data_IF_266232092078
#
_entry.id   IF_266232092078
#
_cell.length_a   1.000
_cell.length_b   1.000
_cell.length_c   1.000
_cell.angle_alpha   90.00
_cell.angle_beta   90.00
_cell.angle_gamma   90.00
#
_symmetry.space_group_name_H-M   'P 1'
#
loop_
_entity.id
_entity.type
_entity.pdbx_description
1 polymer ?
#
# COMPACT_ATOMS: atom_id res chain seq x y z
N UNK A 1 15.65 4.46 3.74
CA UNK A 1 15.31 5.16 2.86
C UNK A 1 13.92 5.79 2.93
N UNK A 2 13.50 6.71 3.72
CA UNK A 2 12.30 6.93 4.27
C UNK A 2 11.37 8.21 3.08
N UNK A 3 10.51 8.65 3.69
CA UNK A 3 9.81 9.74 3.48
C UNK A 3 10.15 10.92 2.98
N UNK A 4 11.19 11.18 4.23
CA UNK A 4 11.98 12.25 4.80
C UNK A 4 13.04 12.83 3.27
N UNK A 5 13.04 11.17 2.32
CA UNK A 5 14.24 12.00 1.42
C UNK A 5 13.34 12.37 0.31
N UNK A 6 11.98 11.68 0.27
CA UNK A 6 11.01 12.67 -0.84
C UNK A 6 11.17 13.94 -0.82
N UNK A 7 10.89 14.48 0.60
CA UNK A 7 10.55 15.55 1.14
C UNK A 7 11.59 16.61 0.86
N UNK A 8 12.85 16.04 0.73
CA UNK A 8 14.19 16.75 0.68
C UNK A 8 14.22 16.86 -0.67
N UNK A 9 13.86 16.14 -2.03
CA UNK A 9 14.11 15.97 -2.89
C UNK A 9 12.80 15.40 -3.74
N UNK A 10 11.90 15.56 -3.85
CA UNK A 10 10.38 15.46 -3.82
C UNK A 10 10.70 15.17 -5.76
N UNK A 11 10.82 13.59 -6.47
CA UNK A 11 11.09 13.56 -8.01
C UNK A 11 10.13 14.14 -8.82
N UNK A 12 9.50 14.31 -8.40
CA UNK A 12 8.29 15.13 -9.53
C UNK A 12 7.89 16.54 -9.77
N UNK A 13 9.27 17.23 -9.05
CA UNK A 13 9.87 18.54 -8.82
C UNK A 13 8.41 19.68 -8.25
N UNK A 14 7.40 18.56 -7.43
CA UNK A 14 6.00 19.50 -6.58
C UNK A 14 7.24 19.94 -5.23
N UNK A 15 6.09 21.23 -4.62
CA UNK A 15 6.79 21.78 -3.75
C UNK A 15 6.35 20.32 -2.46
N UNK A 16 5.72 19.78 -2.43
CA UNK A 16 6.06 18.47 -1.37
C UNK A 16 5.30 17.29 -2.39
N UNK A 17 5.98 15.92 -1.39
CA UNK A 17 5.46 14.50 -2.04
C UNK A 17 4.04 14.14 -2.50
N UNK A 18 3.69 13.71 -3.67
CA UNK A 18 1.95 12.96 -3.46
C UNK A 18 2.27 12.05 -3.83
N UNK A 19 1.74 10.88 -3.55
CA UNK A 19 1.72 9.75 -2.97
C UNK A 19 -0.26 9.48 -3.68
N UNK A 20 0.22 8.54 -4.63
CA UNK A 20 -1.08 8.05 -5.62
C UNK A 20 -1.57 6.82 -5.32
N UNK A 21 -2.70 6.69 -4.87
CA UNK A 21 -3.48 5.54 -4.96
C UNK A 21 -3.95 5.46 -6.47
N UNK A 22 -3.75 4.72 -7.66
CA UNK A 22 -4.13 5.09 -8.95
C UNK A 22 -4.88 3.78 -9.48
N UNK A 23 -4.93 2.99 -8.42
CA UNK A 23 -5.33 1.36 -8.81
C UNK A 23 -6.59 1.72 -9.45
N UNK A 24 -7.68 2.12 -9.25
CA UNK A 24 -9.04 2.06 -9.82
C UNK A 24 -8.79 2.96 -10.89
N UNK A 25 -8.07 4.06 -11.10
CA UNK A 25 -7.83 4.96 -12.40
C UNK A 25 -7.54 4.04 -13.25
N UNK A 26 -6.06 3.64 -12.56
CA UNK A 26 -4.96 2.85 -14.32
C UNK A 26 -5.64 1.82 -14.67
N UNK A 27 -6.34 0.93 -13.66
CA UNK A 27 -7.15 -0.25 -14.14
C UNK A 27 -8.31 0.21 -15.50
N UNK A 28 -8.83 1.57 -14.82
CA UNK A 28 -9.62 2.31 -16.11
C UNK A 28 -9.21 2.86 -17.37
N UNK A 29 -8.08 3.69 -17.03
CA UNK A 29 -7.61 4.97 -18.35
C UNK A 29 -6.17 3.66 -18.58
N UNK A 30 -5.35 3.10 -18.09
CA UNK A 30 -3.88 2.51 -18.44
C UNK A 30 -4.19 1.19 -19.23
N UNK A 31 -5.20 0.62 -18.54
CA UNK A 31 -5.68 -0.90 -18.22
C UNK A 31 -6.55 -1.27 -19.41
N UNK A 32 -7.71 -0.26 -19.94
CA UNK A 32 -8.85 -0.63 -20.32
C UNK A 32 -9.66 -1.24 -19.92
N UNK A 33 -9.58 -1.40 -18.52
CA UNK A 33 -10.60 -2.23 -17.82
C UNK A 33 -10.34 -3.83 -16.91
N UNK A 34 -9.07 -3.90 -17.70
CA UNK A 34 -7.93 -5.33 -17.40
C UNK A 34 -7.14 -5.14 -15.94
N UNK A 35 -7.17 -6.16 -15.23
CA UNK A 35 -6.46 -6.22 -14.07
C UNK A 35 -4.99 -5.57 -14.30
N UNK A 36 -4.68 -5.02 -13.05
CA UNK A 36 -3.40 -5.07 -13.12
C UNK A 36 -2.29 -6.22 -13.11
N UNK A 37 -1.53 -6.22 -13.79
CA UNK A 37 -1.03 -7.62 -14.12
C UNK A 37 0.02 -7.93 -13.22
N UNK A 38 -0.24 -8.30 -11.76
CA UNK A 38 0.71 -9.15 -10.61
C UNK A 38 1.65 -9.91 -11.11
N UNK A 39 0.84 -11.03 -11.72
CA UNK A 39 1.46 -12.10 -12.00
C UNK A 39 2.31 -12.41 -12.85
N UNK A 40 3.11 -11.00 -13.84
CA UNK A 40 3.90 -11.12 -14.76
C UNK A 40 4.47 -9.70 -14.61
N UNK A 41 5.68 -10.22 -14.38
CA UNK A 41 6.57 -9.06 -13.94
C UNK A 41 6.94 -7.86 -14.76
N UNK A 42 7.37 -8.49 -16.15
CA UNK A 42 7.38 -7.22 -17.27
C UNK A 42 6.67 -6.47 -17.48
N UNK A 43 4.89 -6.92 -17.58
CA UNK A 43 3.77 -6.66 -17.66
C UNK A 43 3.32 -5.51 -16.65
N UNK A 44 3.87 -5.71 -15.61
CA UNK A 44 3.58 -5.35 -14.17
C UNK A 44 4.46 -3.81 -14.08
N UNK A 45 5.98 -4.33 -14.38
CA UNK A 45 6.63 -3.32 -14.51
C UNK A 45 6.49 -1.91 -16.11
N UNK A 46 6.01 -2.55 -16.78
CA UNK A 46 5.39 -1.86 -18.24
C UNK A 46 4.29 -1.08 -18.02
N UNK A 47 3.20 -1.24 -16.77
CA UNK A 47 2.08 -0.63 -16.18
C UNK A 47 2.32 0.69 -15.10
N UNK A 48 3.65 0.08 -14.37
CA UNK A 48 3.94 1.47 -13.32
C UNK A 48 4.50 2.64 -14.27
N UNK A 49 5.52 2.48 -15.54
CA UNK A 49 6.08 3.34 -15.96
C UNK A 49 5.33 4.17 -16.46
N UNK A 50 4.20 3.06 -17.37
CA UNK A 50 2.94 4.09 -18.14
C UNK A 50 2.49 5.59 -16.64
N UNK A 51 1.95 4.25 -15.39
CA UNK A 51 1.16 5.39 -14.33
C UNK A 51 2.44 6.22 -14.48
N UNK A 52 3.24 6.16 -13.66
CA UNK A 52 4.51 7.11 -13.84
C UNK A 52 4.60 8.52 -15.06
N UNK A 53 4.25 7.88 -16.20
CA UNK A 53 4.49 8.69 -17.49
C UNK A 53 2.82 9.72 -17.82
N UNK A 54 2.24 9.10 -16.61
CA UNK A 54 1.29 9.75 -16.59
C UNK A 54 0.56 10.78 -15.35
N UNK A 55 0.92 10.51 -14.75
CA UNK A 55 0.38 10.44 -12.98
C UNK A 55 1.97 11.44 -12.36
N UNK A 56 2.92 11.17 -12.44
CA UNK A 56 4.28 10.92 -12.20
C UNK A 56 4.44 11.41 -10.21
N UNK A 57 3.74 10.03 -9.96
CA UNK A 57 3.77 10.01 -7.91
C UNK A 57 5.17 10.20 -7.82
N UNK A 58 5.64 10.59 -6.69
CA UNK A 58 6.70 10.97 -6.06
C UNK A 58 7.17 9.43 -5.53
N UNK A 59 6.36 8.50 -5.21
CA UNK A 59 6.80 7.06 -5.22
C UNK A 59 5.63 6.50 -5.33
N UNK A 60 5.96 4.73 -5.88
CA UNK A 60 4.90 4.42 -6.43
C UNK A 60 3.93 3.79 -5.18
N UNK A 61 2.65 3.40 -5.53
CA UNK A 61 1.82 3.04 -4.83
C UNK A 61 1.41 1.51 -4.98
N UNK A 62 2.03 0.44 -3.81
CA UNK A 62 2.03 -0.81 -4.09
C UNK A 62 0.89 -1.10 -3.18
N UNK A 63 -0.38 -1.66 -3.77
CA UNK A 63 -1.33 -2.70 -3.00
C UNK A 63 -0.72 -4.20 -2.52
N UNK A 64 -0.63 -4.42 -1.61
CA UNK A 64 0.33 -5.75 -0.99
C UNK A 64 -0.84 -6.99 -1.11
N UNK A 65 -1.57 -6.39 -0.63
CA UNK A 65 -2.78 -7.49 -0.68
C UNK A 65 -3.38 -7.72 -1.75
N UNK A 66 -3.39 -7.30 -3.07
CA UNK A 66 -3.63 -7.08 -4.66
C UNK A 66 -2.65 -7.91 -5.09
N UNK A 67 -1.40 -7.83 -4.99
CA UNK A 67 -0.37 -8.18 -5.10
C UNK A 67 -0.01 -10.07 -4.46
N UNK A 68 -0.57 -9.82 -3.55
CA UNK A 68 -0.02 -11.43 -2.86
C UNK A 68 -1.30 -12.49 -3.19
N UNK A 69 -2.26 -11.72 -2.87
CA UNK A 69 -3.79 -12.08 -3.41
C UNK A 69 -3.43 -12.79 -4.93
N UNK A 70 -3.18 -11.49 -5.98
CA UNK A 70 -2.99 -12.19 -7.23
C UNK A 70 -2.18 -13.85 -7.67
N UNK A 71 -0.33 -13.53 -6.58
CA UNK A 71 -0.27 -14.98 -7.00
C UNK A 71 -0.75 -16.05 -5.88
N UNK A 72 -1.32 -16.00 -4.96
CA UNK A 72 -2.28 -16.86 -4.14
C UNK A 72 -3.50 -17.56 -5.03
N UNK A 73 -4.19 -16.74 -5.81
CA UNK A 73 -5.19 -17.13 -6.62
C UNK A 73 -4.07 -18.21 -7.68
N UNK A 74 -3.57 -17.90 -8.03
CA UNK A 74 -2.86 -18.82 -9.23
C UNK A 74 -2.09 -20.52 -8.59
N UNK A 75 -2.74 -20.29 -7.00
CA UNK A 75 -1.95 -21.41 -6.07
C UNK A 75 -3.01 -22.08 -5.43
N UNK A 76 -4.11 -22.77 -5.34
CA UNK A 76 -4.89 -23.00 -4.79
C UNK A 76 -4.39 -24.17 -3.99
N UNK A 77 -3.06 -24.82 -4.02
CA UNK A 77 -2.55 -25.41 -2.66
C UNK A 77 -2.28 -24.62 -1.91
N UNK A 78 -1.74 -23.87 -1.84
CA UNK A 78 -1.83 -22.69 -1.24
C UNK A 78 -2.70 -22.21 -0.01
N UNK A 79 -3.77 -21.84 -0.66
CA UNK A 79 -5.04 -21.52 -0.01
C UNK A 79 -5.95 -22.82 0.53
N UNK A 80 -5.62 -23.97 0.10
CA UNK A 80 -5.75 -25.34 0.98
C UNK A 80 -5.18 -25.39 2.34
N UNK A 81 -3.42 -25.44 1.94
CA UNK A 81 -2.48 -25.06 3.04
C UNK A 81 -2.73 -24.12 4.24
N UNK A 82 -3.33 -22.77 3.94
CA UNK A 82 -3.88 -21.44 4.58
C UNK A 82 -4.86 -22.36 5.79
N UNK A 83 -6.02 -23.16 5.28
CA UNK A 83 -6.54 -23.23 5.34
C UNK A 83 -6.77 -24.69 6.82
N UNK A 84 -5.83 -24.95 6.79
CA UNK A 84 -5.38 -26.62 6.91
C UNK A 84 -5.17 -26.66 8.83
N UNK A 85 -5.23 -25.47 9.03
CA UNK A 85 -5.46 -25.78 10.50
C UNK A 85 -6.45 -24.34 10.62
N UNK A 86 -7.22 -24.49 11.93
CA UNK A 86 -8.26 -23.22 13.07
C UNK A 86 -7.10 -22.31 13.85
N UNK A 87 -6.11 -22.29 14.26
CA UNK A 87 -5.23 -21.43 14.85
C UNK A 87 -5.38 -20.22 14.36
N UNK A 88 -5.66 -18.83 14.92
CA UNK A 88 -6.03 -17.56 14.00
C UNK A 88 -4.71 -17.09 13.37
N UNK A 89 -3.48 -16.97 14.16
CA UNK A 89 -2.39 -17.01 13.32
C UNK A 89 -1.66 -17.24 11.93
N UNK A 90 -2.61 -18.83 11.98
CA UNK A 90 -2.12 -19.61 10.71
C UNK A 90 -2.40 -19.34 9.68
N UNK A 91 -3.57 -18.83 8.60
CA UNK A 91 -3.71 -18.85 7.13
C UNK A 91 -2.35 -17.77 6.90
N UNK A 92 -2.74 -16.52 7.50
CA UNK A 92 -1.89 -15.10 7.70
C UNK A 92 -0.46 -15.99 7.68
N UNK A 93 0.35 -16.22 8.62
CA UNK A 93 1.08 -17.32 8.91
C UNK A 93 1.77 -18.23 7.40
N UNK A 94 1.21 -18.89 7.08
CA UNK A 94 1.12 -19.40 6.04
C UNK A 94 1.46 -18.77 4.55
N UNK A 95 0.55 -17.55 4.52
CA UNK A 95 0.56 -16.87 3.47
C UNK A 95 1.97 -16.18 3.44
N UNK A 96 2.54 -15.32 4.61
CA UNK A 96 3.47 -14.72 4.94
C UNK A 96 5.02 -15.51 5.09
N UNK A 97 4.69 -17.00 4.52
CA UNK A 97 5.92 -17.45 4.75
C UNK A 97 6.81 -18.67 3.23
N UNK A 98 5.24 -18.34 2.70
CA UNK A 98 5.57 -19.09 1.39
C UNK A 98 6.25 -18.94 0.32
N UNK A 99 7.38 -19.36 0.09
CA UNK A 99 8.93 -19.09 -0.24
C UNK A 99 8.31 -18.74 -2.06
N UNK A 100 7.58 -19.42 -2.61
CA UNK A 100 7.42 -19.23 -4.20
C UNK A 100 6.56 -17.51 -4.21
N UNK A 101 5.22 -17.51 -3.10
CA UNK A 101 4.60 -16.51 -3.47
C UNK A 101 6.06 -14.83 -2.93
N UNK A 102 6.66 -15.47 -1.98
CA UNK A 102 7.66 -14.45 -1.55
C UNK A 102 8.27 -14.18 -2.43
N UNK A 103 8.95 -14.82 -2.90
CA UNK A 103 9.93 -14.59 -4.18
C UNK A 103 9.42 -14.07 -5.26
N UNK A 104 8.45 -14.50 -5.48
CA UNK A 104 7.81 -13.70 -6.90
C UNK A 104 7.44 -12.52 -6.81
N UNK A 105 6.39 -11.77 -5.75
CA UNK A 105 6.49 -10.92 -5.17
C UNK A 105 7.34 -9.47 -5.00
N UNK A 106 8.35 -10.01 -4.35
CA UNK A 106 10.09 -9.61 -4.19
C UNK A 106 10.25 -8.96 -5.54
N UNK A 107 10.30 -10.15 -6.47
CA UNK A 107 10.93 -10.04 -8.10
C UNK A 107 9.98 -8.93 -8.65
N UNK A 108 8.58 -8.51 -8.53
CA UNK A 108 7.76 -7.85 -8.99
C UNK A 108 8.53 -6.48 -8.28
N UNK A 109 8.16 -5.87 -7.17
CA UNK A 109 8.67 -4.98 -6.44
C UNK A 109 9.69 -4.38 -6.80
N UNK A 110 10.82 -5.35 -6.42
CA UNK A 110 12.71 -4.80 -6.93
C UNK A 110 12.59 -4.19 -8.81
N UNK A 111 11.66 -5.39 -9.64
CA UNK A 111 11.69 -4.74 -10.81
C UNK A 111 10.80 -3.74 -11.44
N UNK A 112 9.87 -3.20 -10.67
CA UNK A 112 8.85 -2.46 -10.68
C UNK A 112 9.62 -1.10 -10.47
N UNK A 113 10.42 -0.58 -9.28
CA UNK A 113 11.20 0.28 -8.64
C UNK A 113 12.44 0.42 -9.15
N UNK A 114 12.85 -0.52 -10.27
CA UNK A 114 14.37 -0.21 -10.71
C UNK A 114 13.48 0.05 -12.18
N UNK A 115 12.70 0.03 -12.80
CA UNK A 115 12.14 0.37 -14.21
C UNK A 115 11.03 1.52 -14.28
N UNK A 116 10.66 1.74 -12.83
CA UNK A 116 9.99 2.87 -13.16
C UNK A 116 11.10 4.07 -11.92
N UNK A 117 12.11 3.69 -11.82
CA UNK A 117 13.03 4.80 -11.38
C UNK A 117 12.42 5.89 -10.17
N UNK A 118 11.58 4.80 -8.92
CA UNK A 118 10.99 5.79 -8.06
C UNK A 118 10.75 4.73 -6.74
N UNK A 119 10.81 5.60 -5.68
CA UNK A 119 11.26 4.74 -4.29
C UNK A 119 9.50 3.78 -4.25
N UNK A 120 9.18 3.00 -3.29
CA UNK A 120 8.21 1.98 -3.00
C UNK A 120 7.21 2.89 -2.10
N UNK A 121 6.19 2.75 -2.48
CA UNK A 121 5.34 3.28 -1.06
C UNK A 121 4.29 1.82 -0.66
N UNK A 122 4.26 0.71 0.38
CA UNK A 122 3.60 -0.23 0.36
C UNK A 122 2.48 -0.09 1.34
N UNK A 123 1.58 -0.32 0.85
CA UNK A 123 0.39 -0.12 1.33
C UNK A 123 -0.01 -1.52 1.19
N UNK A 124 -0.21 -1.68 2.95
CA UNK A 124 -0.65 -2.97 3.58
C UNK A 124 -1.73 -2.61 4.34
N UNK A 125 -2.75 -4.04 4.20
CA UNK A 125 -3.60 -4.04 5.35
C UNK A 125 -2.90 -4.10 6.85
N UNK A 126 -3.48 -3.43 7.77
CA UNK A 126 -3.30 -3.38 9.42
C UNK A 126 -3.27 -4.50 9.50
N UNK A 127 -2.62 -4.97 10.61
CA UNK A 127 -2.24 -6.60 11.28
C UNK A 127 -3.59 -6.98 11.58
N UNK A 128 -4.57 -6.59 12.23
CA UNK A 128 -6.22 -7.20 12.53
C UNK A 128 -7.15 -6.99 10.88
N UNK A 129 -6.65 -6.33 10.30
CA UNK A 129 -7.49 -6.42 8.72
C UNK A 129 -6.30 -7.62 8.10
N UNK A 130 -5.69 -7.81 8.18
CA UNK A 130 -4.88 -8.80 7.34
C UNK A 130 -5.26 -10.28 7.86
N UNK A 131 -5.23 -10.01 8.97
CA UNK A 131 -5.51 -11.73 9.91
C UNK A 131 -7.15 -11.79 9.04
N UNK A 132 -7.81 -11.14 9.37
CA UNK A 132 -9.21 -11.34 8.81
C UNK A 132 -9.07 -11.62 7.41
N UNK A 133 -9.00 -10.80 6.82
CA UNK A 133 -8.53 -11.25 5.31
C UNK A 133 -7.89 -12.66 4.47
N UNK A 134 -6.98 -13.02 5.53
CA UNK A 134 -5.61 -14.48 5.38
C UNK A 134 -7.14 -15.47 5.55
N UNK A 135 -7.97 -15.02 6.51
CA UNK A 135 -9.43 -15.97 7.07
C UNK A 135 -10.49 -16.13 5.54
N UNK A 136 -10.59 -15.00 5.63
CA UNK A 136 -11.79 -15.02 4.42
C UNK A 136 -10.95 -16.09 3.16
N UNK A 137 -10.08 -15.61 3.15
CA UNK A 137 -9.42 -16.28 1.94
C UNK A 137 -9.18 -17.61 2.27
N UNK A 138 -8.92 -18.31 3.65
CA UNK A 138 -8.77 -19.25 3.52
C UNK A 138 -10.25 -20.59 3.77
N UNK A 139 -10.92 -19.46 3.52
CA UNK A 139 -12.29 -20.21 3.54
C UNK A 139 -12.83 -20.44 5.50
N UNK A 140 -12.39 -20.21 6.23
CA UNK A 140 -12.61 -19.64 7.20
C UNK A 140 -12.63 -18.30 7.96
N UNK A 141 -13.89 -17.63 7.99
CA UNK A 141 -13.67 -16.57 8.52
C UNK A 141 -13.97 -16.37 9.69
N UNK A 142 -12.97 -15.29 10.35
CA UNK A 142 -13.51 -14.26 11.76
C UNK A 142 -14.26 -13.47 11.90
N UNK A 143 -15.15 -13.93 13.06
CA UNK A 143 -16.29 -13.11 13.14
C UNK A 143 -15.64 -12.16 14.18
N UNK A 144 -14.21 -12.09 14.73
CA UNK A 144 -13.62 -10.55 15.39
C UNK A 144 -12.29 -11.07 15.46
N UNK A 145 -11.25 -9.93 15.73
CA UNK A 145 -9.71 -10.20 15.99
C UNK A 145 -9.77 -9.37 17.24
N UNK A 146 -8.86 -9.74 18.50
CA UNK A 146 -8.64 -8.54 19.62
C UNK A 146 -7.15 -8.26 19.43
N UNK A 147 -6.68 -7.54 20.34
CA UNK A 147 -5.44 -6.54 20.29
C UNK A 147 -4.22 -7.39 20.09
N UNK A 148 -4.65 -9.08 21.01
CA UNK A 148 -3.12 -9.43 21.37
C UNK A 148 -2.90 -10.83 19.74
N UNK A 149 -4.19 -11.11 18.87
CA UNK A 149 -4.08 -11.68 18.11
C UNK A 149 -3.24 -10.69 16.43
N UNK A 150 -3.63 -9.46 16.94
CA UNK A 150 -3.48 -8.14 16.08
C UNK A 150 -1.99 -8.33 15.93
N UNK A 151 -1.42 -7.74 17.47
CA UNK A 151 0.27 -7.86 17.65
C UNK A 151 0.78 -9.08 17.52
N UNK A 152 0.19 -9.91 17.70
CA UNK A 152 0.72 -11.68 16.75
C UNK A 152 0.81 -11.30 15.63
N UNK A 153 0.10 -10.92 14.86
CA UNK A 153 0.00 -11.12 13.52
C UNK A 153 1.09 -10.12 13.10
N UNK A 154 0.94 -9.34 13.76
CA UNK A 154 2.32 -7.87 13.23
C UNK A 154 3.43 -8.41 13.03
N UNK A 155 3.97 -9.75 14.08
CA UNK A 155 4.97 -10.23 14.16
C UNK A 155 5.35 -10.96 12.88
N UNK A 156 4.58 -11.81 12.16
CA UNK A 156 4.55 -12.17 10.59
C UNK A 156 5.11 -10.95 9.72
N UNK A 157 4.10 -9.87 9.60
CA UNK A 157 4.06 -8.42 9.09
C UNK A 157 5.39 -8.50 9.08
N UNK A 158 5.95 -8.00 10.11
CA UNK A 158 7.25 -7.67 10.20
C UNK A 158 8.66 -8.77 9.96
N UNK A 159 8.63 -9.82 10.04
CA UNK A 159 9.54 -10.89 9.66
C UNK A 159 9.41 -10.83 8.06
N UNK A 160 8.15 -10.66 7.46
CA UNK A 160 7.90 -10.12 6.03
C UNK A 160 8.67 -9.52 5.31
N UNK A 161 8.41 -8.15 6.00
CA UNK A 161 8.89 -6.89 5.75
C UNK A 161 10.40 -6.91 5.91
N UNK A 162 10.72 -7.45 6.80
CA UNK A 162 12.50 -7.51 7.01
C UNK A 162 12.93 -8.46 5.79
N UNK A 163 12.50 -8.97 4.81
CA UNK A 163 13.32 -9.89 3.79
C UNK A 163 12.92 -8.71 2.83
N UNK A 164 12.34 -7.49 2.67
CA UNK A 164 12.63 -6.53 1.69
C UNK A 164 13.73 -5.60 1.92
N UNK A 165 14.24 -5.22 3.00
CA UNK A 165 15.16 -5.01 3.59
C UNK A 165 16.28 -4.27 1.92
N UNK A 166 16.37 -4.54 1.27
CA UNK A 166 17.06 -4.48 -0.27
C UNK A 166 16.67 -3.12 -1.23
N UNK A 167 15.21 -3.31 -0.91
CA UNK A 167 13.92 -2.51 -1.79
C UNK A 167 14.28 -1.13 -1.35
N UNK A 168 13.70 0.16 -2.25
CA UNK A 168 14.04 1.42 -1.93
C UNK A 168 12.58 1.42 -1.55
N UNK A 169 12.27 1.14 -0.47
CA UNK A 169 11.07 1.89 0.43
C UNK A 169 11.27 2.32 0.79
N UNK A 170 10.13 3.66 0.28
CA UNK A 170 9.92 5.18 1.48
C UNK A 170 9.31 4.96 2.50
N UNK A 171 8.17 4.38 2.62
CA UNK A 171 6.78 4.52 3.38
C UNK A 171 6.08 2.82 3.34
N UNK A 172 6.08 2.48 4.89
CA UNK A 172 5.15 1.39 5.03
C UNK A 172 3.41 2.23 5.36
N UNK A 173 2.60 1.65 4.85
CA UNK A 173 0.97 2.49 5.06
C UNK A 173 0.40 1.69 5.53
N UNK A 174 0.38 1.26 7.02
CA UNK A 174 -0.92 0.06 7.63
C UNK A 174 -2.18 0.72 7.49
N UNK A 175 -3.39 0.03 6.36
CA UNK A 175 -4.56 0.61 6.71
C UNK A 175 -5.32 -0.53 7.68
N UNK A 176 -5.61 0.08 8.23
CA UNK A 176 -7.00 -0.27 9.12
C UNK A 176 -8.36 0.32 9.05
N UNK A 177 -8.92 0.62 8.17
CA UNK A 177 -9.99 1.37 7.81
C UNK A 177 -11.20 0.46 7.91
N UNK A 178 -10.56 -0.80 7.54
CA UNK A 178 -11.36 -1.82 7.24
C UNK A 178 -11.19 -2.80 8.21
N UNK A 179 -10.29 -2.58 9.51
CA UNK A 179 -10.03 -3.43 10.65
C UNK A 179 -11.36 -3.69 11.21
N UNK A 180 -11.25 -5.03 11.95
CA UNK A 180 -12.49 -5.34 12.89
C UNK A 180 -12.64 -4.60 13.92
N UNK A 181 -11.61 -3.78 14.55
CA UNK A 181 -11.52 -3.29 15.29
C UNK A 181 -10.33 -2.00 15.25
N UNK A 182 -10.78 -0.50 15.93
CA UNK A 182 -9.67 0.28 15.84
C UNK A 182 -8.49 0.12 16.56
N UNK A 183 -8.05 -0.03 15.36
CA UNK A 183 -5.87 0.29 15.63
C UNK A 183 -5.43 1.25 16.01
N UNK A 184 -3.93 1.10 16.50
CA UNK A 184 -2.96 2.00 16.32
C UNK A 184 -1.60 1.54 16.25
N UNK A 185 -0.46 2.68 15.98
CA UNK A 185 0.54 2.13 16.11
C UNK A 185 1.30 1.29 17.40
N UNK A 186 0.97 2.06 18.10
CA UNK A 186 1.32 1.77 19.44
C UNK A 186 2.14 0.55 19.77
N UNK A 187 0.91 -0.63 19.90
CA UNK A 187 1.13 -2.12 19.80
C UNK A 187 2.01 -3.00 19.22
N UNK A 188 2.21 -2.36 17.92
CA UNK A 188 2.90 -3.15 16.52
C UNK A 188 4.54 -2.62 16.84
N UNK A 189 5.41 -2.82 18.05
CA UNK A 189 6.39 -2.46 17.87
C UNK A 189 7.80 -3.22 16.94
N UNK A 190 7.18 -4.58 16.85
CA UNK A 190 7.89 -5.66 15.56
C UNK A 190 7.90 -5.07 14.10
N UNK A 191 6.86 -4.07 13.94
CA UNK A 191 6.67 -3.61 12.34
C UNK A 191 7.73 -2.36 12.45
N UNK A 192 7.35 -1.59 13.80
CA UNK A 192 8.27 -0.22 13.91
C UNK A 192 9.52 -0.42 14.23
N UNK A 193 10.15 -1.75 15.00
CA UNK A 193 11.21 -2.11 15.17
C UNK A 193 11.83 -2.31 13.14
N UNK A 194 11.37 -3.41 12.37
CA UNK A 194 12.09 -3.17 11.00
C UNK A 194 11.81 -2.12 10.41
N UNK A 195 10.64 -1.08 10.51
CA UNK A 195 10.96 -0.27 9.50
C UNK A 195 11.34 1.14 10.00
N UNK A 196 12.22 1.07 11.76
CA UNK A 196 13.25 1.94 12.06
C UNK A 196 14.39 1.48 11.47
N UNK A 197 14.95 0.15 11.29
CA UNK A 197 15.80 -0.53 11.13
C UNK A 197 16.38 -0.14 9.95
N UNK A 198 15.09 -0.17 8.71
CA UNK A 198 16.00 0.32 6.98
C UNK A 198 15.15 1.61 7.08
N UNK A 199 15.23 2.48 8.15
CA UNK A 199 14.71 3.76 7.66
C UNK A 199 13.51 3.76 6.86
N UNK A 200 12.77 3.31 6.74
CA UNK A 200 11.20 3.53 6.39
C UNK A 200 10.65 4.31 7.55
N UNK A 201 9.59 4.93 6.61
CA UNK A 201 8.33 6.09 7.66
C UNK A 201 7.30 4.55 7.20
N UNK A 202 7.21 4.71 9.06
CA UNK A 202 6.24 3.92 9.29
C UNK A 202 4.80 4.58 9.57
N UNK A 203 3.27 4.86 8.99
CA UNK A 203 2.33 5.33 9.55
C UNK A 203 0.93 4.33 9.27
N UNK A 204 -0.18 4.80 9.97
CA UNK A 204 -1.18 4.24 9.59
C UNK A 204 -2.43 4.62 9.32
N UNK A 205 -3.68 4.15 8.55
CA UNK A 205 -4.30 4.98 7.86
C UNK A 205 -5.63 4.08 8.70
N UNK A 206 -6.26 5.25 9.61
CA UNK A 206 -7.68 5.28 10.26
C UNK A 206 -8.63 6.02 9.55
N UNK A 207 -10.04 5.62 10.05
CA UNK A 207 -10.90 6.59 9.53
C UNK A 207 -10.72 8.13 9.46
N UNK A 208 -10.32 8.50 10.42
CA UNK A 208 -9.76 10.08 11.00
C UNK A 208 -8.40 10.59 9.90
N UNK A 209 -7.76 9.88 9.42
CA UNK A 209 -6.87 10.12 8.50
C UNK A 209 -5.25 9.17 8.81
N UNK A 210 -4.17 9.87 8.38
CA UNK A 210 -3.50 9.22 8.17
C UNK A 210 -2.30 9.39 9.51
N UNK A 211 -2.02 8.50 10.65
CA UNK A 211 -0.96 8.86 11.54
C UNK A 211 0.62 8.10 11.29
N UNK A 212 1.39 9.07 12.01
CA UNK A 212 2.87 8.56 11.74
C UNK A 212 3.13 7.80 13.18
N UNK A 213 4.09 7.24 13.07
CA UNK A 213 5.10 7.10 14.75
C UNK A 213 5.52 8.13 15.35
N UNK A 214 6.19 8.73 14.44
CA UNK A 214 6.98 9.65 14.54
C UNK A 214 6.10 11.32 14.47
N UNK A 215 6.76 11.99 15.63
CA UNK A 215 5.29 12.97 15.33
C UNK A 215 5.84 14.39 14.87
N UNK A 216 7.09 13.46 13.75
CA UNK A 216 7.61 14.64 12.91
C UNK A 216 7.16 15.16 11.47
N UNK A 217 6.27 14.73 11.49
CA UNK A 217 5.54 14.33 10.16
C UNK A 217 4.16 14.99 9.57
N UNK A 218 3.91 15.22 8.93
CA UNK A 218 2.41 14.95 8.62
C UNK A 218 1.67 14.54 7.71
N UNK A 219 1.12 13.72 7.14
CA UNK A 219 0.43 13.04 6.10
C UNK A 219 -0.76 13.41 5.76
N UNK A 220 -1.22 14.14 4.65
CA UNK A 220 -2.90 14.86 5.04
C UNK A 220 -3.57 13.52 3.25
N UNK A 221 -4.71 13.78 3.56
CA UNK A 221 -5.88 13.31 2.70
C UNK A 221 -6.28 13.87 1.99
N UNK A 222 -6.36 14.28 0.65
CA UNK A 222 -6.90 14.85 -0.13
C UNK A 222 -7.39 13.93 -0.99
N UNK A 223 -9.00 14.52 -0.80
CA UNK A 223 -10.30 13.41 -0.81
C UNK A 223 -10.47 13.19 -2.40
N UNK A 224 -11.24 12.11 -2.94
CA UNK A 224 -11.38 11.50 -4.01
C UNK A 224 -12.05 12.99 -5.03
N UNK A 225 -12.82 13.96 -4.16
CA UNK A 225 -13.88 14.94 -4.57
C UNK A 225 -12.65 15.83 -5.55
N UNK A 226 -11.35 16.08 -5.06
CA UNK A 226 -10.41 16.59 -5.30
C UNK A 226 -10.20 16.38 -7.12
N UNK A 227 -10.47 15.24 -7.85
CA UNK A 227 -9.86 14.52 -9.04
C UNK A 227 -11.33 14.52 -9.77
N UNK A 228 -12.39 14.96 -9.09
CA UNK A 228 -14.01 14.71 -9.69
C UNK A 228 -14.23 16.16 -10.03
N UNK A 229 -14.99 16.46 -11.07
CA UNK A 229 -15.54 17.78 -11.43
C UNK A 229 -16.77 18.27 -10.87
N UNK A 230 -17.17 17.60 -9.44
CA UNK A 230 -18.11 17.34 -9.01
C UNK A 230 -18.55 18.75 -7.40
N UNK A 231 -17.69 19.40 -7.57
CA UNK A 231 -17.30 20.14 -6.56
C UNK A 231 -16.79 21.83 -6.79
N UNK A 232 -17.54 23.11 -7.32
CA UNK A 232 -15.83 24.33 -7.38
C UNK A 232 -15.79 24.73 -6.22
N UNK A 233 -15.99 24.09 -4.39
CA UNK A 233 -16.36 24.31 -3.58
C UNK A 233 -16.26 23.46 -2.14
N UNK A 234 -15.09 22.50 -2.84
CA UNK A 234 -14.58 21.83 -1.47
C UNK A 234 -13.07 21.71 -1.60
N UNK A 235 -12.63 22.36 -2.20
CA UNK A 235 -11.31 21.18 -3.12
C UNK A 235 -10.22 22.16 -1.74
N UNK A 236 -9.97 22.32 -0.66
CA UNK A 236 -8.88 22.94 0.49
C UNK A 236 -7.85 21.81 0.39
N UNK A 237 -6.56 21.76 -0.27
CA UNK A 237 -5.72 20.93 -0.35
C UNK A 237 -5.28 21.15 1.15
N UNK A 238 -5.09 20.10 1.92
CA UNK A 238 -4.39 19.90 3.19
C UNK A 238 -2.95 20.36 3.26
N UNK A 239 -3.05 21.62 4.61
CA UNK A 239 -1.51 22.04 4.64
C UNK A 239 -1.05 20.86 5.27
N UNK A 240 0.25 20.05 4.69
CA UNK A 240 0.49 18.98 5.27
C UNK A 240 2.50 19.24 4.51
N UNK A 241 3.16 17.99 5.17
CA UNK A 241 4.17 17.90 4.20
C UNK A 241 4.30 16.84 3.35
N UNK A 242 3.00 15.83 3.09
CA UNK A 242 2.98 14.79 2.75
C UNK A 242 1.51 14.57 1.99
N UNK A 243 1.35 14.80 0.72
CA UNK A 243 -0.18 14.55 0.76
C UNK A 243 -0.36 13.05 0.07
N UNK A 244 -1.28 12.21 0.71
CA UNK A 244 -2.00 10.68 0.32
C UNK A 244 -3.36 11.23 -0.43
N UNK A 245 -3.48 10.03 -1.87
CA UNK A 245 -4.69 10.15 -2.34
C UNK A 245 -5.15 9.20 -3.48
N UNK A 246 -6.65 9.25 -3.55
CA UNK A 246 -6.76 8.37 -4.42
C UNK A 246 -7.76 8.65 -5.49
N UNK A 247 -7.31 8.13 -6.85
CA UNK A 247 -7.86 8.76 -7.87
C UNK A 247 -8.95 7.59 -8.57
N UNK A 248 -10.26 8.26 -7.78
CA UNK A 248 -11.41 7.53 -8.72
C UNK A 248 -11.43 6.90 -10.22
N UNK A 249 -11.92 5.78 -10.64
CA UNK A 249 -12.09 5.28 -12.17
C UNK A 249 -13.10 6.21 -12.81
N UNK A 250 -13.67 7.10 -12.21
CA UNK A 250 -14.69 7.73 -12.58
C UNK A 250 -14.17 9.38 -13.24
N UNK A 251 -13.17 9.58 -12.66
CA UNK A 251 -12.09 10.89 -13.04
C UNK A 251 -12.05 10.92 -14.37
N UNK A 252 -11.90 11.99 -15.22
CA UNK A 252 -11.20 12.51 -16.65
C UNK A 252 -9.95 12.47 -16.31
N UNK A 253 -9.40 12.02 -17.20
CA UNK A 253 -7.64 12.18 -17.53
C UNK A 253 -7.73 13.63 -18.20
N UNK A 254 -8.14 14.46 -18.98
CA UNK A 254 -7.58 15.89 -19.01
C UNK A 254 -8.06 16.94 -17.41
N UNK A 255 -9.18 16.59 -16.70
CA UNK A 255 -9.47 16.96 -15.34
C UNK A 255 -8.37 16.47 -14.68
N UNK A 256 -7.72 15.39 -13.95
CA UNK A 256 -6.84 14.84 -13.55
C UNK A 256 -5.16 15.92 -13.93
N UNK A 257 -5.26 15.33 -15.11
CA UNK A 257 -4.06 16.32 -15.56
C UNK A 257 -3.97 17.84 -15.40
N UNK A 258 -4.98 18.89 -15.15
CA UNK A 258 -5.12 19.88 -14.96
C UNK A 258 -4.89 19.95 -12.72
N UNK A 259 -5.45 18.86 -12.22
CA UNK A 259 -5.26 19.22 -11.03
C UNK A 259 -4.13 18.88 -10.22
N UNK A 260 -3.21 17.94 -11.27
CA UNK A 260 -2.09 17.77 -10.98
C UNK A 260 -1.40 19.18 -11.27
N UNK A 261 -1.07 19.71 -12.03
CA UNK A 261 -0.53 21.42 -12.08
C UNK A 261 -1.02 22.29 -11.20
N UNK A 262 -1.72 21.98 -10.10
CA UNK A 262 -2.31 22.93 -9.22
C UNK A 262 -1.59 22.61 -7.92
N UNK A 263 -0.54 21.00 -7.98
CA UNK A 263 -0.18 20.58 -6.92
C UNK A 263 1.34 20.88 -6.84
N UNK A 264 1.60 21.67 -8.03
CA UNK A 264 3.06 21.89 -8.68
C UNK A 264 3.89 23.23 -7.32
#
# INVERSE_FOLDING_TARGET
MSVKSLIAATPSGRSRPLLIDDADYSTAVVRQGMPIPWTDTTLAAGHFVKVRALLDPDALWIDVERLLTAHTDARPDLVTAMGARTRTGYPLRTLLTDAEVLSASRETLETVARTAQRQLLLHVPSPAAWLASAHRLAGNPLDAVDADRADSASMYIAEWLGQLGSLPIALILLDARDALFAESLAPYSAVANVASHFDWTLAMWNADGIGTAACDLTIGVLGPQFWTDAAQNANAVPESDVLVTSIPASASPEHVLDQLTKLT
#
